data_IF_813581873446
#
_entry.id   IF_813581873446
#
_cell.length_a   1.000
_cell.length_b   1.000
_cell.length_c   1.000
_cell.angle_alpha   90.00
_cell.angle_beta   90.00
_cell.angle_gamma   90.00
#
_symmetry.space_group_name_H-M   'P 1'
#
loop_
_entity.id
_entity.type
_entity.pdbx_description
1 polymer ?
#
# COMPACT_ATOMS: atom_id res chain seq x y z
N UNK A 1 27.18 -20.74 -17.12
CA UNK A 1 26.81 -19.35 -16.37
C UNK A 1 27.21 -18.49 -16.75
N UNK A 2 27.05 -17.44 -17.63
CA UNK A 2 27.27 -16.19 -17.98
C UNK A 2 27.22 -15.09 -16.74
N UNK A 3 28.31 -14.66 -16.06
CA UNK A 3 28.02 -13.37 -15.33
C UNK A 3 27.58 -11.96 -16.12
N UNK A 4 26.43 -12.01 -16.00
CA UNK A 4 26.36 -10.43 -16.58
C UNK A 4 26.56 -9.19 -15.69
N UNK A 5 27.86 -8.84 -16.14
CA UNK A 5 28.24 -7.31 -15.41
C UNK A 5 27.40 -6.40 -15.50
N UNK A 6 26.31 -6.18 -15.19
CA UNK A 6 25.66 -4.57 -14.66
C UNK A 6 26.85 -3.45 -15.04
N UNK A 7 26.38 -2.58 -15.58
CA UNK A 7 27.72 -1.54 -15.23
C UNK A 7 27.27 -0.63 -14.38
N UNK A 8 27.95 -0.11 -13.47
CA UNK A 8 28.26 0.61 -12.12
C UNK A 8 27.47 1.23 -12.08
N UNK A 9 26.88 2.21 -13.19
CA UNK A 9 26.13 3.69 -13.08
C UNK A 9 24.54 2.81 -13.66
N UNK A 10 24.26 1.44 -13.18
CA UNK A 10 22.94 1.25 -13.27
C UNK A 10 22.09 1.35 -11.90
N UNK A 11 21.72 3.04 -11.92
CA UNK A 11 20.67 3.06 -10.56
C UNK A 11 19.63 1.85 -10.88
N UNK A 12 20.22 1.08 -9.78
CA UNK A 12 18.90 0.19 -10.06
C UNK A 12 17.43 0.79 -9.31
N UNK A 13 18.11 1.56 -8.49
CA UNK A 13 16.52 2.43 -7.42
C UNK A 13 17.10 4.08 -7.65
N UNK A 14 16.43 4.48 -9.05
CA UNK A 14 16.92 5.61 -9.07
C UNK A 14 15.94 6.61 -7.90
N UNK A 15 16.77 7.51 -7.71
CA UNK A 15 16.02 8.90 -6.78
C UNK A 15 14.73 9.18 -7.09
N UNK A 16 13.26 8.96 -6.46
CA UNK A 16 12.28 9.55 -7.05
C UNK A 16 11.44 8.31 -7.56
N UNK A 17 11.85 7.17 -7.94
CA UNK A 17 11.31 5.76 -8.24
C UNK A 17 11.04 5.05 -6.77
N UNK A 18 9.69 5.42 -6.81
CA UNK A 18 8.94 4.42 -5.20
C UNK A 18 9.24 3.45 -5.99
N UNK A 19 10.45 1.96 -5.16
CA UNK A 19 10.13 1.13 -5.53
C UNK A 19 9.24 -0.32 -4.90
N UNK A 20 8.47 -1.17 -5.58
CA UNK A 20 7.94 -1.86 -4.98
C UNK A 20 8.30 -2.81 -3.99
N UNK A 21 7.88 -3.10 -2.86
CA UNK A 21 8.42 -4.01 -1.60
C UNK A 21 6.76 -5.08 -1.66
N UNK A 22 6.60 -4.89 -0.09
CA UNK A 22 5.67 -6.09 -0.32
C UNK A 22 3.89 -5.84 -0.41
N UNK A 23 3.40 -6.54 -0.88
CA UNK A 23 2.17 -6.23 -2.09
C UNK A 23 1.22 -7.08 -1.12
N UNK A 24 0.25 -6.06 -0.58
CA UNK A 24 -0.95 -6.50 -0.23
C UNK A 24 -2.26 -6.29 -0.92
N UNK A 25 -3.60 -7.09 -0.72
CA UNK A 25 -4.53 -6.62 -1.71
C UNK A 25 -5.99 -7.26 -0.83
N UNK A 26 -6.68 -5.92 -1.12
CA UNK A 26 -7.87 -6.25 -0.37
C UNK A 26 -8.96 -6.58 -1.57
N UNK A 27 -10.08 -7.26 -1.70
CA UNK A 27 -10.88 -7.77 -2.35
C UNK A 27 -12.08 -7.94 -1.92
N UNK A 28 -13.53 -7.24 -2.28
CA UNK A 28 -14.50 -7.09 -1.48
C UNK A 28 -14.87 -6.93 0.03
N UNK A 29 -16.49 -6.94 0.33
CA UNK A 29 -16.69 -6.17 1.71
C UNK A 29 -16.17 -7.04 2.90
N UNK A 30 -15.89 -6.32 4.14
CA UNK A 30 -15.55 -7.27 5.08
C UNK A 30 -13.70 -7.60 5.23
N UNK A 31 -13.30 -7.36 4.04
CA UNK A 31 -11.85 -7.75 4.35
C UNK A 31 -11.12 -6.77 4.50
N UNK A 32 -9.76 -7.25 5.39
CA UNK A 32 -9.13 -6.32 5.96
C UNK A 32 -7.42 -6.95 5.75
N UNK A 33 -6.77 -6.08 6.03
CA UNK A 33 -5.20 -6.14 6.28
C UNK A 33 -4.71 -5.43 7.03
N UNK A 34 -3.48 -6.64 8.45
CA UNK A 34 -2.49 -5.80 9.13
C UNK A 34 -1.00 -5.50 8.49
N UNK A 35 -0.72 -4.29 8.56
CA UNK A 35 0.70 -4.06 8.12
C UNK A 35 1.79 -4.21 9.37
N UNK A 36 2.19 -5.76 8.84
CA UNK A 36 3.59 -6.35 10.13
C UNK A 36 4.48 -4.94 10.26
N UNK A 37 4.44 -3.89 9.88
CA UNK A 37 6.13 -3.66 9.64
C UNK A 37 5.47 -1.79 9.60
N UNK A 38 6.65 -0.90 10.20
CA UNK A 38 5.86 0.36 9.71
C UNK A 38 6.65 0.94 8.79
N UNK A 39 6.22 1.77 7.80
CA UNK A 39 6.73 2.33 6.70
C UNK A 39 5.95 3.05 5.64
N UNK A 40 6.60 3.56 4.86
CA UNK A 40 5.53 4.42 3.47
C UNK A 40 4.88 2.99 3.00
N UNK A 41 3.40 3.47 2.58
CA UNK A 41 2.74 2.48 1.98
C UNK A 41 2.01 3.08 0.64
N UNK A 42 2.21 2.73 -0.75
CA UNK A 42 1.78 3.56 -1.83
C UNK A 42 0.32 2.44 -1.55
N UNK A 43 -1.18 2.98 -1.15
CA UNK A 43 -2.05 2.85 -1.80
C UNK A 43 -2.64 3.09 -3.39
N UNK A 44 -3.31 2.14 -3.96
CA UNK A 44 -4.06 2.13 -5.39
C UNK A 44 -5.64 2.08 -5.33
N UNK A 45 -6.53 2.50 -5.39
CA UNK A 45 -7.81 2.26 -5.30
C UNK A 45 -8.18 1.59 -6.70
N UNK A 46 -8.46 0.34 -7.09
CA UNK A 46 -9.10 0.33 -8.15
C UNK A 46 -10.27 0.54 -8.18
N UNK A 47 -11.04 0.12 -7.54
CA UNK A 47 -12.86 0.45 -7.32
C UNK A 47 -13.09 0.89 -6.00
N UNK A 48 -14.35 1.27 -5.83
CA UNK A 48 -14.40 1.69 -4.29
C UNK A 48 -14.52 3.23 -3.76
N UNK A 49 -15.02 3.19 -2.64
CA UNK A 49 -15.21 5.01 -2.08
C UNK A 49 -14.75 5.20 -0.83
N UNK A 50 -14.43 4.32 -0.18
CA UNK A 50 -14.33 3.80 1.34
C UNK A 50 -13.80 3.29 2.21
N UNK A 51 -12.25 3.55 2.76
CA UNK A 51 -11.72 2.94 3.63
C UNK A 51 -11.42 3.39 5.07
N UNK A 52 -11.45 2.42 6.26
CA UNK A 52 -11.34 2.15 7.54
C UNK A 52 -9.90 1.85 7.83
N UNK A 53 -9.07 2.90 8.28
CA UNK A 53 -7.92 2.76 8.85
C UNK A 53 -7.74 2.71 10.37
N UNK A 54 -7.61 1.42 10.96
CA UNK A 54 -7.59 1.56 12.61
C UNK A 54 -5.52 1.43 13.20
N UNK A 55 -5.37 1.85 13.43
CA UNK A 55 -4.37 2.56 14.44
C UNK A 55 -4.15 1.40 15.55
N UNK A 56 -2.63 1.03 15.70
CA UNK A 56 -2.96 0.77 16.88
C UNK A 56 -2.67 0.87 18.34
N UNK A 57 -2.47 2.54 18.06
CA UNK A 57 -2.99 3.27 19.35
C UNK A 57 -4.26 3.39 19.65
N UNK A 58 -5.13 2.54 19.07
CA UNK A 58 -6.70 2.85 19.46
C UNK A 58 -7.30 4.06 18.25
N UNK A 59 -7.04 4.91 17.83
CA UNK A 59 -6.87 5.95 16.93
C UNK A 59 -8.01 5.61 15.63
N UNK A 60 -8.67 6.02 14.88
CA UNK A 60 -9.18 5.60 13.51
C UNK A 60 -9.04 6.66 12.15
N UNK A 61 -9.44 6.41 11.39
CA UNK A 61 -9.71 7.18 10.21
C UNK A 61 -10.62 6.58 9.05
N UNK A 62 -11.16 7.46 8.61
CA UNK A 62 -12.21 6.99 7.13
C UNK A 62 -11.09 7.99 6.39
N UNK A 63 -10.59 7.37 4.95
CA UNK A 63 -10.63 7.63 3.37
C UNK A 63 -11.43 7.48 2.53
N UNK A 64 -12.55 8.75 1.96
CA UNK A 64 -12.93 9.18 0.83
C UNK A 64 -12.39 9.45 -0.31
N UNK A 65 -12.28 8.51 -1.63
CA UNK A 65 -11.28 8.00 -2.49
C UNK A 65 -12.14 8.32 -3.82
N UNK A 66 -11.35 8.54 -4.93
CA UNK A 66 -12.10 8.42 -6.35
C UNK A 66 -11.24 6.95 -6.74
N UNK A 67 -12.27 6.69 -7.17
CA UNK A 67 -11.29 5.43 -8.28
C UNK A 67 -10.42 6.08 -9.13
N UNK A 68 -9.01 5.43 -9.13
CA UNK A 68 -7.79 5.29 -9.91
C UNK A 68 -7.19 6.61 -8.72
N UNK A 69 -7.49 6.88 -7.72
CA UNK A 69 -6.46 7.35 -6.55
C UNK A 69 -5.68 6.77 -6.85
N UNK A 70 -4.29 7.22 -6.80
CA UNK A 70 -3.19 6.90 -5.86
C UNK A 70 -2.47 7.75 -5.14
N UNK A 71 -2.32 7.11 -3.60
CA UNK A 71 -1.67 8.10 -2.69
C UNK A 71 -0.81 7.39 -1.43
N UNK A 72 -0.05 7.99 -1.30
CA UNK A 72 1.26 7.28 0.11
C UNK A 72 1.16 8.11 0.97
N UNK A 73 1.13 7.00 1.99
CA UNK A 73 1.07 7.74 3.81
C UNK A 73 1.76 6.53 4.52
N UNK A 74 2.64 7.49 5.33
CA UNK A 74 3.02 6.91 6.29
C UNK A 74 2.20 5.83 7.70
N UNK A 75 2.42 4.96 8.05
CA UNK A 75 2.03 3.82 8.74
C UNK A 75 3.13 3.04 9.84
N UNK A 76 2.44 3.37 11.40
CA UNK A 76 2.98 2.57 12.02
C UNK A 76 2.81 0.85 11.92
N UNK A 77 3.86 0.27 12.43
CA UNK A 77 3.65 -1.66 12.61
C UNK A 77 1.97 -1.56 13.18
N UNK A 78 1.01 -2.84 12.89
CA UNK A 78 -0.04 -3.34 13.37
C UNK A 78 -1.19 -2.38 13.07
N UNK A 79 -1.20 -1.16 12.11
CA UNK A 79 -2.28 -0.82 11.47
C UNK A 79 -2.88 -1.52 10.65
N UNK A 80 -4.33 -1.86 10.92
CA UNK A 80 -5.22 -2.37 9.99
C UNK A 80 -5.98 -1.17 9.02
N UNK A 81 -6.00 -1.99 7.60
CA UNK A 81 -6.74 -1.38 6.38
C UNK A 81 -7.87 -1.95 6.60
N UNK A 82 -9.07 -1.83 6.50
CA UNK A 82 -10.47 -2.38 6.40
C UNK A 82 -11.49 -1.58 4.90
N UNK A 83 -12.11 -2.83 4.58
CA UNK A 83 -12.83 -2.04 3.68
C UNK A 83 -14.63 -2.23 3.59
N UNK A 84 -15.19 -1.13 4.05
CA UNK A 84 -17.02 -1.47 4.09
C UNK A 84 -17.65 -1.38 3.13
N UNK A 85 -17.46 -1.51 1.97
CA UNK A 85 -18.09 -1.21 1.08
C UNK A 85 -17.93 -2.57 -0.08
N UNK A 86 -18.63 -3.32 -0.81
CA UNK A 86 -18.93 -4.45 -1.62
C UNK A 86 -17.90 -4.66 -2.30
N UNK A 87 -17.67 -3.52 -3.09
CA UNK A 87 -17.14 -3.26 -4.50
C UNK A 87 -15.86 -2.60 -4.31
N UNK A 88 -15.30 -3.00 -3.06
CA UNK A 88 -13.70 -2.40 -3.03
C UNK A 88 -12.70 -2.78 -3.83
N UNK A 89 -12.23 -2.83 -4.47
CA UNK A 89 -10.41 -3.05 -4.88
C UNK A 89 -9.48 -2.15 -4.66
N UNK A 90 -8.56 -2.95 -3.83
CA UNK A 90 -7.03 -1.84 -3.35
C UNK A 90 -6.25 -2.92 -3.19
N UNK A 91 -4.94 -2.06 -3.60
CA UNK A 91 -4.12 -2.40 -3.94
C UNK A 91 -3.03 -1.99 -3.11
N UNK A 92 -2.62 -2.33 -1.97
CA UNK A 92 -1.25 -2.01 -0.72
C UNK A 92 -0.07 -1.80 -1.05
N UNK A 93 0.59 -1.63 -1.10
CA UNK A 93 2.41 -1.30 -1.31
C UNK A 93 2.97 -0.93 -0.65
N UNK A 94 4.03 -1.82 0.38
CA UNK A 94 5.01 -1.22 1.08
C UNK A 94 6.09 -0.50 -0.26
N UNK A 95 6.79 0.91 0.32
CA UNK A 95 8.10 1.17 -0.41
C UNK A 95 9.13 1.19 0.48
N UNK A 96 10.17 0.43 -0.32
CA UNK A 96 11.74 0.44 -0.11
C UNK A 96 12.11 1.55 0.31
#
# INVERSE_FOLDING_TARGET
MENIKLPLDSNLNPIGVLQPGKQYYIEGSGDSVELPEAGVYMLSVENGKVIQIDYPDGTDSRLVLATGTIISFYFPAGTTISVGDEDLQLNINKMR
#
